data_IF_260934096613
#
_entry.id   IF_260934096613
#
_cell.length_a   1.000
_cell.length_b   1.000
_cell.length_c   1.000
_cell.angle_alpha   90.00
_cell.angle_beta   90.00
_cell.angle_gamma   90.00
#
_symmetry.space_group_name_H-M   'P 1'
#
loop_
_entity.id
_entity.type
_entity.pdbx_description
1 polymer ?
#
# COMPACT_ATOMS: atom_id res chain seq x y z
N UNK A 1 13.23 -28.65 -6.62
CA UNK A 1 12.50 -27.44 -7.57
C UNK A 1 11.42 -26.28 -6.83
N UNK A 2 11.82 -24.94 -6.76
CA UNK A 2 11.50 -24.00 -6.18
C UNK A 2 9.95 -23.71 -7.14
N UNK A 3 9.00 -23.47 -6.04
CA UNK A 3 7.73 -22.79 -6.88
C UNK A 3 7.99 -21.38 -7.20
N UNK A 4 7.35 -21.19 -8.18
CA UNK A 4 8.10 -19.84 -9.17
C UNK A 4 7.11 -18.43 -8.26
N UNK A 5 6.55 -18.82 -7.72
CA UNK A 5 5.80 -17.52 -6.75
C UNK A 5 6.68 -17.35 -5.79
N UNK A 6 7.15 -18.19 -4.88
CA UNK A 6 8.41 -18.47 -3.81
C UNK A 6 9.64 -17.49 -4.76
N UNK A 7 10.19 -18.32 -5.28
CA UNK A 7 11.44 -18.22 -6.26
C UNK A 7 11.30 -15.97 -6.55
N UNK A 8 10.26 -15.55 -6.76
CA UNK A 8 9.88 -14.28 -7.43
C UNK A 8 9.88 -13.56 -5.93
N UNK A 9 8.97 -13.94 -5.20
CA UNK A 9 8.95 -13.30 -3.79
C UNK A 9 10.34 -13.29 -2.80
N UNK A 10 11.12 -14.53 -2.99
CA UNK A 10 12.60 -14.66 -2.13
C UNK A 10 13.64 -13.48 -2.86
N UNK A 11 13.35 -13.35 -4.43
CA UNK A 11 13.94 -12.50 -5.24
C UNK A 11 14.01 -10.75 -5.04
N UNK A 12 12.90 -10.63 -5.00
CA UNK A 12 11.93 -9.20 -4.46
C UNK A 12 12.07 -9.27 -3.12
N UNK A 13 12.41 -9.76 -2.15
CA UNK A 13 12.05 -9.75 -0.73
C UNK A 13 12.52 -8.01 0.08
N UNK A 14 13.63 -7.77 -0.49
CA UNK A 14 14.19 -6.59 0.09
C UNK A 14 13.88 -5.20 -1.14
N UNK A 15 13.22 -5.56 -1.88
CA UNK A 15 12.17 -3.98 -2.56
C UNK A 15 11.06 -4.29 -1.73
N UNK A 16 10.56 -5.14 -1.43
CA UNK A 16 9.10 -5.22 -0.83
C UNK A 16 9.20 -4.71 0.49
N UNK A 17 10.08 -4.92 1.34
CA UNK A 17 10.40 -4.91 3.05
C UNK A 17 10.57 -2.75 2.57
N UNK A 18 11.22 -2.45 1.53
CA UNK A 18 11.91 -0.98 1.38
C UNK A 18 10.08 -0.40 1.26
N UNK A 19 9.53 -1.20 0.23
CA UNK A 19 8.55 -0.58 -0.25
C UNK A 19 7.40 -0.50 1.13
N UNK A 20 7.37 -1.51 2.18
CA UNK A 20 6.45 -1.63 3.39
C UNK A 20 7.56 -0.39 4.21
N UNK A 21 8.58 -0.18 4.19
CA UNK A 21 8.94 0.96 5.24
C UNK A 21 8.37 2.38 4.72
N UNK A 22 8.63 2.70 3.58
CA UNK A 22 8.11 3.85 2.63
C UNK A 22 6.46 3.83 3.06
N UNK A 23 6.05 2.94 3.35
CA UNK A 23 4.54 3.21 3.49
C UNK A 23 4.28 3.21 4.63
N UNK A 24 4.99 2.35 5.54
CA UNK A 24 4.61 3.03 6.91
C UNK A 24 5.17 4.00 7.33
N UNK A 25 6.07 4.81 6.95
CA UNK A 25 6.89 5.67 7.20
C UNK A 25 5.63 7.51 6.57
N UNK A 26 5.07 6.79 5.65
CA UNK A 26 3.62 7.82 5.51
C UNK A 26 2.37 7.71 6.21
N UNK A 27 2.62 7.88 7.15
CA UNK A 27 1.95 8.05 8.73
C UNK A 27 0.59 8.54 8.24
N UNK A 28 -0.40 7.65 8.17
CA UNK A 28 -2.22 7.97 8.10
C UNK A 28 -2.74 7.82 8.62
N UNK A 29 -3.11 8.71 10.14
CA UNK A 29 -4.03 8.50 11.00
C UNK A 29 -5.23 8.70 10.57
N UNK A 30 -6.88 8.19 10.34
CA UNK A 30 -7.75 8.22 10.31
C UNK A 30 -8.16 9.83 10.13
N UNK A 31 -8.07 10.35 11.35
CA UNK A 31 -8.61 11.57 11.26
C UNK A 31 -8.20 13.02 10.81
N UNK A 32 -6.85 12.26 10.37
CA UNK A 32 -6.38 13.39 9.47
C UNK A 32 -5.95 13.08 7.67
N UNK A 33 -7.40 13.74 7.44
CA UNK A 33 -7.23 13.19 5.60
C UNK A 33 -6.04 13.70 5.08
N UNK A 34 -5.64 14.55 4.99
CA UNK A 34 -4.37 15.43 4.39
C UNK A 34 -3.28 14.22 4.29
N UNK A 35 -3.41 13.61 5.52
CA UNK A 35 -2.02 12.55 5.55
C UNK A 35 -2.51 11.03 5.06
N UNK A 36 -3.47 11.02 5.41
CA UNK A 36 -4.33 10.03 4.53
C UNK A 36 -3.93 9.95 3.29
N UNK A 37 -4.59 11.03 2.69
CA UNK A 37 -4.20 11.38 1.07
C UNK A 37 -3.03 11.20 0.82
N UNK A 38 -1.94 11.88 1.67
CA UNK A 38 -0.52 11.81 0.75
C UNK A 38 -0.22 10.34 0.73
N UNK A 39 -1.02 9.49 1.79
CA UNK A 39 -0.42 8.31 1.91
C UNK A 39 -1.21 7.37 0.59
N UNK A 40 -2.03 7.79 0.25
CA UNK A 40 -2.62 7.27 -0.84
C UNK A 40 -1.98 7.59 -1.69
N UNK A 41 -1.73 8.95 -2.25
CA UNK A 41 -0.24 9.24 -3.69
C UNK A 41 0.51 8.61 -3.40
N UNK A 42 1.27 7.95 -2.61
CA UNK A 42 2.18 7.27 -2.26
C UNK A 42 1.97 5.59 -3.04
N UNK A 43 0.77 5.11 -2.24
CA UNK A 43 -0.22 3.95 -3.13
C UNK A 43 -0.08 3.97 -4.19
N UNK A 44 -0.59 5.13 -4.81
CA UNK A 44 -1.04 5.40 -6.42
C UNK A 44 0.71 5.39 -6.99
N UNK A 45 1.21 5.95 -6.64
CA UNK A 45 3.14 5.74 -7.27
C UNK A 45 3.18 4.73 -7.37
N UNK A 46 3.06 3.59 -5.84
CA UNK A 46 3.83 2.03 -5.97
C UNK A 46 3.05 1.51 -7.42
N UNK A 47 1.43 0.97 -7.09
CA UNK A 47 1.05 0.75 -7.90
C UNK A 47 1.10 0.91 -9.68
N UNK A 48 1.28 2.51 -10.14
CA UNK A 48 2.17 2.83 -11.37
C UNK A 48 3.58 2.19 -11.43
N UNK A 49 4.57 2.12 -11.17
CA UNK A 49 5.89 1.71 -11.10
C UNK A 49 5.69 -0.03 -11.25
N UNK A 50 4.98 -0.38 -10.48
CA UNK A 50 4.84 -1.96 -10.37
C UNK A 50 4.15 -2.41 -11.32
N UNK A 51 3.15 -1.72 -11.43
CA UNK A 51 1.68 -2.76 -12.15
C UNK A 51 1.85 -1.78 -13.22
N UNK A 52 2.38 -0.57 -13.66
CA UNK A 52 1.45 0.30 -14.41
C UNK A 52 -0.03 0.41 -14.71
N UNK A 53 -0.70 0.74 -13.59
CA UNK A 53 -1.93 1.22 -13.17
C UNK A 53 -2.24 2.42 -12.54
N UNK A 54 -3.46 2.99 -12.81
CA UNK A 54 -3.95 3.85 -11.87
C UNK A 54 -5.07 3.85 -11.54
N UNK A 55 -5.48 4.54 -10.37
CA UNK A 55 -6.96 4.12 -9.58
C UNK A 55 -7.85 4.74 -10.04
N UNK A 56 -9.02 4.25 -10.23
CA UNK A 56 -9.90 5.51 -9.56
C UNK A 56 -10.39 5.79 -8.48
N UNK A 57 -10.83 7.17 -7.91
CA UNK A 57 -10.52 7.64 -6.72
C UNK A 57 -11.72 8.27 -6.70
N UNK A 58 -12.48 8.04 -5.60
CA UNK A 58 -13.68 8.42 -4.75
C UNK A 58 -13.30 9.23 -3.82
N UNK A 59 -13.72 10.46 -4.05
CA UNK A 59 -13.51 11.62 -3.28
C UNK A 59 -14.40 11.60 -1.73
N UNK A 60 -13.95 12.05 -0.61
CA UNK A 60 -14.19 12.13 0.36
C UNK A 60 -14.33 13.12 1.08
N UNK A 61 -15.08 13.52 2.03
CA UNK A 61 -15.22 15.26 2.30
C UNK A 61 -14.43 14.85 3.95
N UNK A 62 -14.60 14.31 4.59
CA UNK A 62 -14.22 14.27 5.79
C UNK A 62 -12.73 13.17 5.91
N UNK A 63 -12.89 11.94 5.34
CA UNK A 63 -12.14 11.18 5.58
C UNK A 63 -11.34 10.90 4.11
N UNK A 64 -10.26 10.26 4.51
CA UNK A 64 -9.57 9.87 3.37
C UNK A 64 -10.05 9.27 2.02
N UNK A 65 -9.64 9.85 0.76
CA UNK A 65 -10.08 9.20 -0.70
C UNK A 65 -9.73 7.71 -0.79
N UNK A 66 -10.90 7.21 -1.11
CA UNK A 66 -11.08 5.80 -1.80
C UNK A 66 -10.37 5.85 -3.25
N UNK A 67 -9.15 4.68 -3.30
CA UNK A 67 -8.86 3.85 -4.38
C UNK A 67 -9.24 2.78 -4.74
N UNK A 68 -9.70 3.12 -6.10
CA UNK A 68 -9.79 1.66 -6.85
C UNK A 68 -8.75 1.01 -7.67
N UNK A 69 -8.25 0.00 -7.48
CA UNK A 69 -7.76 -0.10 -8.38
C UNK A 69 -7.66 -1.32 -9.34
N UNK A 70 -7.61 -1.57 -10.73
CA UNK A 70 -8.18 -2.76 -11.74
C UNK A 70 -7.13 -2.84 -12.12
N UNK A 71 -7.01 -4.21 -11.90
CA UNK A 71 -5.83 -5.38 -12.77
C UNK A 71 -6.21 -7.08 -12.97
N UNK A 72 -5.65 -7.03 -14.06
CA UNK A 72 -5.32 -7.64 -15.38
C UNK A 72 -6.78 -7.49 -15.75
N UNK A 73 -6.92 -8.71 -17.05
CA UNK A 73 -8.54 -8.99 -17.70
C UNK A 73 -8.80 -9.96 -17.15
N UNK A 74 -9.81 -10.64 -17.89
CA UNK A 74 -10.96 -11.77 -17.60
C UNK A 74 -12.19 -11.30 -17.40
N UNK A 75 -12.99 -12.86 -17.22
CA UNK A 75 -14.29 -12.41 -16.58
C UNK A 75 -14.54 -12.87 -15.76
N UNK A 76 -13.80 -13.52 -14.39
CA UNK A 76 -13.55 -13.20 -13.14
C UNK A 76 -13.24 -12.39 -12.80
N UNK A 77 -13.59 -11.61 -11.48
CA UNK A 77 -13.46 -10.44 -10.52
C UNK A 77 -12.92 -11.27 -9.37
N UNK A 78 -11.99 -10.34 -8.56
CA UNK A 78 -11.89 -10.56 -6.98
C UNK A 78 -11.80 -9.74 -6.50
N UNK A 79 -12.23 -9.27 -5.08
CA UNK A 79 -12.43 -8.47 -4.41
C UNK A 79 -11.57 -8.14 -4.00
N UNK A 80 -10.37 -7.39 -3.60
CA UNK A 80 -9.53 -6.69 -2.27
C UNK A 80 -9.95 -5.66 -1.65
N UNK A 81 -10.48 -6.31 -0.71
CA UNK A 81 -10.93 -5.02 -0.06
C UNK A 81 -9.67 -4.67 1.46
N UNK A 82 -9.48 -3.59 1.69
CA UNK A 82 -8.07 -3.36 2.30
C UNK A 82 -7.84 -1.73 3.11
N UNK A 83 -7.46 -1.66 3.95
CA UNK A 83 -7.42 -0.34 3.95
C UNK A 83 -5.85 0.10 4.81
N UNK A 84 -6.01 1.74 4.41
CA UNK A 84 -4.10 1.87 4.49
C UNK A 84 -3.89 3.14 5.71
N UNK A 85 -5.44 3.68 6.38
CA UNK A 85 -5.03 4.37 7.15
C UNK A 85 -5.29 3.78 8.69
N UNK A 86 -4.51 4.09 10.06
CA UNK A 86 -4.19 3.84 10.63
C UNK A 86 -5.04 4.53 12.27
N UNK A 87 -5.22 3.62 13.38
CA UNK A 87 -5.96 4.26 14.46
C UNK A 87 -4.51 5.46 15.26
N UNK A 88 -3.48 4.66 14.68
CA UNK A 88 -2.07 5.44 15.65
C UNK A 88 -1.97 6.98 15.46
N UNK A 89 -1.72 7.65 16.56
CA UNK A 89 -1.54 9.12 16.24
C UNK A 89 -0.10 8.89 15.97
N UNK A 90 0.01 10.43 15.62
CA UNK A 90 1.29 10.65 14.91
C UNK A 90 2.70 10.07 15.73
N UNK A 91 3.72 9.65 15.11
CA UNK A 91 4.99 9.37 16.07
C UNK A 91 4.78 8.25 16.97
N UNK A 92 3.90 7.80 17.04
CA UNK A 92 3.73 6.61 17.85
C UNK A 92 4.74 5.27 17.21
N UNK A 93 4.44 4.89 16.29
CA UNK A 93 4.45 4.18 15.42
C UNK A 93 6.05 4.27 14.56
N UNK A 94 7.43 3.37 14.44
CA UNK A 94 8.39 3.75 13.97
C UNK A 94 8.57 2.46 13.02
N UNK A 95 9.39 2.59 11.89
CA UNK A 95 10.00 1.11 11.58
C UNK A 95 11.40 0.44 11.62
N UNK A 96 11.55 -0.67 12.85
CA UNK A 96 12.72 -1.07 13.08
C UNK A 96 12.81 -2.37 12.58
N UNK A 97 14.25 -2.80 12.27
CA UNK A 97 14.82 -4.60 12.18
C UNK A 97 15.36 -5.16 13.17
N UNK A 98 15.02 -5.99 14.00
CA UNK A 98 15.57 -6.68 14.84
C UNK A 98 15.07 -8.38 14.61
N UNK A 99 16.15 -8.45 14.26
CA UNK A 99 16.76 -10.50 14.53
C UNK A 99 15.74 -10.89 13.17
N UNK A 100 16.20 -10.04 12.01
CA UNK A 100 15.32 -10.64 10.95
C UNK A 100 13.81 -10.32 10.72
N UNK A 101 13.23 -9.75 12.13
CA UNK A 101 11.52 -8.96 12.38
C UNK A 101 11.61 -7.52 12.18
#
# INVERSE_FOLDING_TARGET
MMNPFLSYLTTHADDMLNDLKALVEHQSPTEDKALVDACGAFLCDLFARHLNVQPERFAQTKAGDHLLFKIGQGNRRTLLLTHFDTVWDLDRLGTRIEDGK
#
